data_IF_438288560290
#
_entry.id   IF_438288560290
#
_cell.length_a   1.000
_cell.length_b   1.000
_cell.length_c   1.000
_cell.angle_alpha   90.00
_cell.angle_beta   90.00
_cell.angle_gamma   90.00
#
_symmetry.space_group_name_H-M   'P 1'
#
loop_
_entity.id
_entity.type
_entity.pdbx_description
1 polymer ?
#
# COMPACT_ATOMS: atom_id res chain seq x y z
N UNK A 1 8.08 -9.89 -12.53
CA UNK A 1 6.79 -8.98 -11.98
C UNK A 1 5.93 -9.52 -12.27
N UNK A 2 4.99 -9.34 -10.85
CA UNK A 2 3.91 -9.86 -10.61
C UNK A 2 2.38 -9.36 -10.32
N UNK A 3 1.14 -8.98 -11.23
CA UNK A 3 0.53 -7.96 -11.11
C UNK A 3 -1.13 -8.75 -10.47
N UNK A 4 -1.47 -9.12 -9.26
CA UNK A 4 -3.16 -9.54 -8.74
C UNK A 4 -3.61 -9.10 -8.12
N UNK A 5 -5.08 -9.36 -8.29
CA UNK A 5 -5.74 -8.79 -7.21
C UNK A 5 -5.77 -10.32 -5.78
N UNK A 6 -6.08 -9.36 -5.16
CA UNK A 6 -6.13 -10.20 -3.66
C UNK A 6 -7.06 -10.58 -2.56
N UNK A 7 -7.54 -11.48 -2.94
CA UNK A 7 -8.48 -11.99 -1.82
C UNK A 7 -8.57 -12.06 -0.55
N UNK A 8 -7.43 -12.65 -0.07
CA UNK A 8 -7.36 -13.14 1.19
C UNK A 8 -6.56 -11.90 1.51
N UNK A 9 -6.64 -10.78 2.81
CA UNK A 9 -6.07 -9.90 3.02
C UNK A 9 -5.84 -9.90 4.56
N UNK A 10 -4.52 -11.21 4.65
CA UNK A 10 -3.55 -11.29 6.43
C UNK A 10 -3.41 -10.34 6.62
N UNK A 11 -3.35 -10.40 8.00
CA UNK A 11 -2.11 -9.08 8.39
C UNK A 11 -0.64 -9.01 8.35
N UNK A 12 -0.23 -10.25 7.84
CA UNK A 12 1.31 -10.39 7.45
C UNK A 12 1.33 -9.58 6.02
N UNK A 13 0.30 -9.80 5.20
CA UNK A 13 -0.18 -9.01 4.30
C UNK A 13 0.05 -7.61 3.96
N UNK A 14 -0.95 -7.36 5.02
CA UNK A 14 -1.22 -5.95 5.38
C UNK A 14 0.13 -5.04 5.71
N UNK A 15 0.80 -5.93 6.77
CA UNK A 15 2.17 -5.30 7.21
C UNK A 15 3.11 -4.96 6.29
N UNK A 16 3.29 -6.17 5.17
CA UNK A 16 3.79 -5.51 4.15
C UNK A 16 3.49 -4.14 3.27
N UNK A 17 2.23 -4.72 3.05
CA UNK A 17 1.87 -3.24 2.65
C UNK A 17 2.27 -1.92 2.96
N UNK A 18 1.72 -2.21 4.56
CA UNK A 18 2.31 -0.95 5.11
C UNK A 18 3.37 -0.08 5.44
N UNK A 19 4.45 -1.16 4.62
CA UNK A 19 5.77 -1.17 5.07
C UNK A 19 5.80 -0.35 3.37
N UNK A 20 5.47 -0.48 2.16
CA UNK A 20 5.42 -0.02 0.78
C UNK A 20 4.90 0.87 1.18
N UNK A 21 3.61 1.38 1.71
CA UNK A 21 3.01 2.83 1.57
C UNK A 21 4.04 3.77 2.56
N UNK A 22 4.55 3.43 3.67
CA UNK A 22 5.58 4.38 4.67
C UNK A 22 6.79 4.81 3.33
N UNK A 23 7.23 4.09 2.52
CA UNK A 23 8.59 4.03 1.84
C UNK A 23 7.96 5.02 1.03
N UNK A 24 6.67 4.30 0.34
CA UNK A 24 6.46 5.69 -1.18
C UNK A 24 6.17 6.89 -0.34
N UNK A 25 5.24 7.07 1.07
CA UNK A 25 4.71 8.34 1.31
C UNK A 25 5.99 9.09 2.39
N UNK A 26 7.29 8.44 2.89
CA UNK A 26 8.32 9.19 3.17
C UNK A 26 9.03 9.62 1.61
N UNK A 27 9.13 9.34 0.46
CA UNK A 27 9.87 9.65 -0.64
C UNK A 27 9.07 10.67 -1.55
N UNK A 28 7.66 10.51 -1.16
CA UNK A 28 7.31 11.86 -1.88
C UNK A 28 6.38 12.91 -0.84
N UNK A 29 6.85 12.66 0.19
CA UNK A 29 5.37 13.99 0.93
C UNK A 29 6.62 14.07 1.95
N UNK A 30 7.47 15.07 1.23
CA UNK A 30 8.54 15.86 1.93
C UNK A 30 7.81 16.44 3.55
N UNK A 31 6.44 17.28 2.94
CA UNK A 31 6.15 18.41 4.13
C UNK A 31 5.64 17.60 5.11
N UNK A 32 5.79 16.09 5.32
CA UNK A 32 4.97 15.62 6.35
C UNK A 32 5.99 15.05 7.32
N UNK A 33 5.98 15.44 8.34
CA UNK A 33 6.83 15.22 9.67
C UNK A 33 6.64 13.50 9.72
N UNK A 34 7.58 13.20 10.52
CA UNK A 34 7.72 11.82 10.84
C UNK A 34 6.27 11.29 11.81
N UNK A 35 5.61 12.54 12.49
CA UNK A 35 4.59 12.33 13.82
C UNK A 35 3.58 11.99 12.74
N UNK A 36 3.24 12.57 11.55
CA UNK A 36 2.42 12.87 10.80
C UNK A 36 1.75 11.97 9.79
N UNK A 37 3.14 11.15 9.75
CA UNK A 37 2.97 9.80 8.92
C UNK A 37 2.98 8.65 10.07
N UNK A 38 3.27 8.57 11.14
CA UNK A 38 2.83 7.93 12.03
C UNK A 38 1.58 7.61 12.21
N UNK A 39 0.84 9.06 12.60
CA UNK A 39 -0.74 9.25 12.76
C UNK A 39 -1.76 8.69 11.54
N UNK A 40 -0.94 9.14 10.41
CA UNK A 40 -1.74 8.28 9.18
C UNK A 40 -1.78 6.78 9.14
N UNK A 41 -0.65 6.71 9.08
CA UNK A 41 -0.24 5.07 9.34
C UNK A 41 -1.10 3.71 10.26
N UNK A 42 -1.84 4.72 11.28
CA UNK A 42 -2.41 4.11 11.70
C UNK A 42 -3.82 3.91 11.31
N UNK A 43 -4.22 4.46 10.33
CA UNK A 43 -5.96 4.09 9.70
C UNK A 43 -5.54 3.07 8.18
N UNK A 44 -4.06 3.22 7.79
CA UNK A 44 -4.05 2.58 6.41
C UNK A 44 -4.59 1.33 6.58
N UNK A 45 -4.02 0.00 7.55
CA UNK A 45 -5.05 -1.03 7.59
C UNK A 45 -6.53 -1.46 7.26
N UNK A 46 -7.16 -0.23 8.43
CA UNK A 46 -8.48 0.03 8.06
C UNK A 46 -8.76 0.15 6.19
N UNK A 47 -8.31 0.87 5.88
CA UNK A 47 -8.63 1.11 3.90
C UNK A 47 -8.02 0.41 3.39
N UNK A 48 -6.48 -0.17 3.58
CA UNK A 48 -6.31 -1.31 2.91
C UNK A 48 -7.04 -3.13 3.33
N UNK A 49 -7.98 -2.86 3.83
CA UNK A 49 -9.53 -4.36 4.50
C UNK A 49 -10.25 -3.72 3.78
N UNK A 50 -11.04 -2.32 3.83
CA UNK A 50 -12.14 -1.76 3.31
C UNK A 50 -12.37 -1.87 1.80
N UNK A 51 -11.32 -1.57 1.03
CA UNK A 51 -11.82 -1.11 -0.45
C UNK A 51 -11.83 -2.29 -1.34
N UNK A 52 -12.62 -2.20 -2.45
CA UNK A 52 -13.58 -3.24 -2.50
C UNK A 52 -12.51 -4.35 -3.61
N UNK A 53 -11.55 -3.70 -4.27
CA UNK A 53 -10.11 -3.97 -5.11
C UNK A 53 -9.31 -4.05 -4.82
N UNK A 54 -8.44 -4.65 -4.07
CA UNK A 54 -7.13 -4.08 -3.64
C UNK A 54 -5.52 -4.91 -4.87
N UNK A 55 -4.98 -4.54 -5.65
CA UNK A 55 -4.12 -5.29 -6.48
C UNK A 55 -2.95 -4.68 -6.02
N UNK A 56 -2.48 -5.91 -6.02
CA UNK A 56 -0.65 -6.26 -5.53
C UNK A 56 0.25 -6.33 -6.71
N UNK A 57 1.59 -5.17 -6.87
CA UNK A 57 2.53 -5.29 -7.31
C UNK A 57 3.39 -6.39 -7.11
N UNK A 58 4.21 -7.56 -7.23
CA UNK A 58 5.20 -8.33 -6.34
C UNK A 58 6.11 -8.34 -7.22
N UNK A 59 7.62 -7.97 -6.79
CA UNK A 59 8.96 -8.90 -7.26
C UNK A 59 8.87 -9.53 -7.89
N UNK A 60 10.43 -10.23 -8.45
CA UNK A 60 10.70 -11.50 -8.60
C UNK A 60 11.02 -12.33 -7.57
N UNK A 61 11.15 -11.93 -6.17
CA UNK A 61 11.13 -11.98 -4.96
C UNK A 61 10.00 -12.66 -4.59
N UNK A 62 8.90 -12.30 -4.99
CA UNK A 62 7.39 -12.19 -4.45
C UNK A 62 7.34 -11.70 -3.24
N UNK A 63 7.69 -10.23 -3.19
CA UNK A 63 8.06 -9.10 -2.45
C UNK A 63 6.82 -8.00 -2.97
N UNK A 64 6.06 -7.35 -2.15
CA UNK A 64 5.07 -6.43 -3.15
C UNK A 64 6.09 -4.85 -2.76
N UNK A 65 6.00 -4.76 -4.14
CA UNK A 65 6.81 -3.11 -4.50
C UNK A 65 5.70 -2.32 -4.82
N UNK A 66 4.71 -2.29 -4.89
CA UNK A 66 3.53 -1.55 -5.37
C UNK A 66 1.72 -1.84 -4.92
N UNK A 67 1.15 -1.42 -4.69
CA UNK A 67 -0.57 -1.88 -4.47
C UNK A 67 -1.22 -0.28 -4.68
N UNK A 68 -2.68 -0.93 -5.53
CA UNK A 68 -3.69 0.16 -5.47
C UNK A 68 -5.01 -1.12 -5.18
N UNK A 69 -5.67 0.41 -5.03
CA UNK A 69 -6.79 0.45 -4.34
C UNK A 69 -8.31 0.75 -5.11
N UNK A 70 -9.05 -0.58 -5.66
CA UNK A 70 -10.01 0.48 -6.25
C UNK A 70 -11.11 0.26 -5.60
N UNK A 71 -12.22 1.39 -5.80
CA UNK A 71 -13.55 1.69 -5.25
C UNK A 71 -14.41 2.32 -6.20
N UNK A 72 -15.36 1.28 -6.54
CA UNK A 72 -16.56 2.12 -7.81
C UNK A 72 -15.98 2.41 -8.49
N UNK A 73 -15.19 1.54 -9.58
CA UNK A 73 -14.66 1.98 -10.57
C UNK A 73 -13.48 3.07 -10.73
N UNK A 74 -13.22 3.52 -9.22
CA UNK A 74 -12.35 4.56 -9.23
C UNK A 74 -10.74 4.25 -8.53
N UNK A 75 -9.89 4.44 -8.79
CA UNK A 75 -8.56 4.56 -8.42
C UNK A 75 -8.50 5.30 -7.12
N UNK A 76 -8.51 4.63 -5.81
CA UNK A 76 -8.61 5.38 -4.67
C UNK A 76 -6.78 5.66 -4.05
N UNK A 77 -6.57 4.79 -4.47
CA UNK A 77 -4.96 4.68 -3.91
C UNK A 77 -4.17 3.82 -4.76
N UNK A 78 -2.65 4.76 -4.93
CA UNK A 78 -1.79 3.83 -5.74
C UNK A 78 -0.27 4.39 -5.01
N UNK A 79 0.44 3.61 -4.54
CA UNK A 79 1.73 3.54 -3.90
C UNK A 79 2.32 2.74 -4.28
N UNK A 80 4.24 3.16 -4.65
CA UNK A 80 4.84 2.75 -5.09
C UNK A 80 6.23 2.64 -4.49
N UNK A 81 7.02 1.52 -4.04
CA UNK A 81 7.43 1.63 -3.17
C UNK A 81 8.91 2.45 -4.10
N UNK A 82 9.76 3.40 -3.17
CA UNK A 82 10.35 4.22 -3.76
C UNK A 82 11.83 3.84 -3.80
N UNK A 83 11.84 2.50 -3.87
CA UNK A 83 13.24 1.50 -3.41
C UNK A 83 13.43 0.82 -5.11
N UNK A 84 12.48 0.69 -5.23
CA UNK A 84 11.93 0.35 -6.36
C UNK A 84 11.36 0.63 -7.86
#
# INVERSE_FOLDING_TARGET
MKLFEVKNRDKLLIDELLDVWEDSVKATHLFLSNNEIENIKKYVPQALNEVSHLIIIENENNKPIAFMGIENQKLEMLFIKNSE
#
